data_IF_229761813746
#
_entry.id   IF_229761813746
#
_cell.length_a   1.000
_cell.length_b   1.000
_cell.length_c   1.000
_cell.angle_alpha   90.00
_cell.angle_beta   90.00
_cell.angle_gamma   90.00
#
_symmetry.space_group_name_H-M   'P 1'
#
loop_
_entity.id
_entity.type
_entity.pdbx_description
1 polymer ?
#
# COMPACT_ATOMS: atom_id res chain seq x y z
N UNK A 1 -5.48 15.10 12.05
CA UNK A 1 -5.13 13.85 11.42
C UNK A 1 -3.88 12.94 11.80
N UNK A 2 -3.99 11.90 12.30
CA UNK A 2 -2.43 11.34 12.85
C UNK A 2 -1.94 10.40 11.92
N UNK A 3 -2.16 10.12 10.43
CA UNK A 3 -1.56 10.08 9.27
C UNK A 3 -1.14 11.22 8.17
N UNK A 4 -0.06 10.86 8.29
CA UNK A 4 0.55 12.40 7.75
C UNK A 4 1.10 11.30 6.12
N UNK A 5 0.97 12.04 4.99
CA UNK A 5 1.06 11.78 3.45
C UNK A 5 2.69 11.42 3.59
N UNK A 6 3.64 10.47 3.43
CA UNK A 6 4.44 9.73 2.87
C UNK A 6 5.13 10.08 1.39
N UNK A 7 4.65 9.27 0.53
CA UNK A 7 4.98 9.18 -0.83
C UNK A 7 4.57 8.21 -1.55
N UNK A 8 4.51 8.50 -3.11
CA UNK A 8 4.10 7.27 -3.87
C UNK A 8 4.81 6.36 -4.51
N UNK A 9 4.39 5.24 -4.08
CA UNK A 9 5.48 3.75 -4.76
C UNK A 9 4.61 2.84 -5.05
N UNK A 10 5.63 1.62 -5.19
CA UNK A 10 4.55 0.18 -5.29
C UNK A 10 5.82 -0.12 -4.74
N UNK A 11 5.18 -0.57 -3.11
CA UNK A 11 6.45 -1.39 -2.36
C UNK A 11 6.37 -3.08 -2.82
N UNK A 12 7.44 -3.25 -3.07
CA UNK A 12 7.97 -4.50 -3.38
C UNK A 12 7.38 -5.88 -2.76
N UNK A 13 7.23 -5.55 -1.01
CA UNK A 13 6.14 -6.67 -0.50
C UNK A 13 5.38 -6.99 -0.50
N UNK A 14 4.16 -5.84 -1.55
CA UNK A 14 3.34 -6.08 -2.12
C UNK A 14 3.09 -6.97 -2.89
N UNK A 15 4.45 -7.82 -3.89
CA UNK A 15 4.14 -8.42 -4.26
C UNK A 15 4.28 -9.81 -4.26
N UNK A 16 4.54 -9.97 -2.62
CA UNK A 16 4.49 -11.22 -2.09
C UNK A 16 3.39 -11.08 -1.32
N UNK A 17 2.59 -10.58 -0.73
CA UNK A 17 1.18 -10.67 -0.55
C UNK A 17 -0.12 -10.85 -1.63
N UNK A 18 0.64 -10.00 -2.64
CA UNK A 18 -0.68 -10.27 -3.73
C UNK A 18 -0.83 -12.31 -4.56
N UNK A 19 0.43 -12.24 -4.35
CA UNK A 19 1.19 -14.10 -4.53
C UNK A 19 0.20 -14.83 -3.44
N UNK A 20 0.29 -14.36 -2.10
CA UNK A 20 -0.11 -15.09 -1.01
C UNK A 20 -2.17 -14.75 -0.65
N UNK A 21 -2.27 -13.71 -0.77
CA UNK A 21 -3.55 -13.16 -0.98
C UNK A 21 -4.51 -14.09 -2.26
N UNK A 22 -4.01 -14.45 -3.41
CA UNK A 22 -4.49 -15.10 -4.83
C UNK A 22 -4.96 -16.19 -4.27
N UNK A 23 -4.15 -17.28 -3.42
CA UNK A 23 -5.11 -18.28 -2.88
C UNK A 23 -6.54 -18.34 -2.38
N UNK A 24 -6.95 -17.07 -1.38
CA UNK A 24 -8.13 -16.48 -1.29
C UNK A 24 -8.59 -16.47 -2.13
N UNK A 25 -8.76 -16.13 -3.18
CA UNK A 25 -9.33 -15.32 -4.39
C UNK A 25 -9.43 -13.73 -4.23
N UNK A 26 -8.47 -13.44 -3.75
CA UNK A 26 -8.26 -11.93 -3.41
C UNK A 26 -7.16 -11.43 -4.49
N UNK A 27 -7.45 -10.58 -5.18
CA UNK A 27 -6.68 -10.23 -6.16
C UNK A 27 -5.92 -8.56 -5.69
N UNK A 28 -4.70 -8.61 -5.08
CA UNK A 28 -4.44 -6.93 -4.72
C UNK A 28 -3.50 -6.53 -6.17
N UNK A 29 -3.44 -5.24 -6.45
CA UNK A 29 -3.06 -4.93 -7.46
C UNK A 29 -1.47 -4.25 -7.07
N UNK A 30 -0.74 -4.91 -7.57
CA UNK A 30 0.53 -4.41 -7.66
C UNK A 30 2.06 -4.41 -8.77
N UNK A 31 1.25 -4.44 -9.89
CA UNK A 31 1.63 -4.23 -11.33
C UNK A 31 2.21 -2.74 -11.36
N UNK A 32 3.24 -2.28 -11.63
CA UNK A 32 3.42 -0.87 -11.72
C UNK A 32 3.09 0.05 -12.65
N UNK A 33 2.83 -0.66 -13.85
CA UNK A 33 1.85 -0.08 -14.80
C UNK A 33 0.42 -0.10 -14.94
N UNK A 34 -0.02 -0.59 -13.78
CA UNK A 34 -1.33 -0.91 -13.18
C UNK A 34 -1.57 0.45 -12.46
N UNK A 35 -1.01 1.36 -11.57
CA UNK A 35 -1.05 2.47 -10.98
C UNK A 35 -0.17 2.26 -9.58
N UNK A 36 -0.53 3.17 -9.15
CA UNK A 36 1.04 3.44 -7.29
C UNK A 36 0.22 3.28 -6.55
N UNK A 37 0.54 3.10 -5.15
CA UNK A 37 0.06 3.52 -4.00
C UNK A 37 0.45 4.90 -3.30
N UNK A 38 -0.65 5.49 -2.63
CA UNK A 38 -0.16 6.19 -1.79
C UNK A 38 0.13 5.96 -0.45
N UNK A 39 1.43 6.32 0.24
CA UNK A 39 1.65 5.90 1.46
C UNK A 39 1.79 6.99 2.23
N UNK A 40 0.94 6.74 3.28
CA UNK A 40 0.83 7.64 4.58
C UNK A 40 1.26 6.75 5.86
N UNK A 41 2.30 7.71 6.51
CA UNK A 41 2.81 7.21 7.83
C UNK A 41 1.57 7.85 8.86
N UNK A 42 1.34 6.65 10.31
CA UNK A 42 0.97 7.04 10.77
C UNK A 42 1.13 5.86 12.39
N UNK A 43 0.25 6.32 13.37
CA UNK A 43 -0.04 7.15 13.72
C UNK A 43 0.40 7.80 14.66
N UNK A 44 0.91 9.00 14.46
CA UNK A 44 1.43 9.70 15.45
C UNK A 44 1.21 10.08 16.85
N UNK A 45 0.02 9.51 17.38
CA UNK A 45 -0.24 9.44 18.54
C UNK A 45 0.51 8.37 19.30
N UNK A 46 1.05 7.20 18.83
CA UNK A 46 1.82 6.09 18.98
C UNK A 46 3.16 6.06 18.22
N UNK A 47 4.37 5.85 19.25
CA UNK A 47 5.97 5.68 18.38
C UNK A 47 5.89 4.35 17.29
N UNK A 48 6.06 4.56 16.06
CA UNK A 48 6.65 3.73 15.33
C UNK A 48 6.06 2.79 14.22
N UNK A 49 4.32 2.63 14.36
CA UNK A 49 3.73 1.32 13.74
C UNK A 49 2.72 1.03 13.02
N UNK A 50 2.62 2.39 11.99
CA UNK A 50 1.15 2.08 11.35
C UNK A 50 1.70 2.76 9.81
N UNK A 51 1.40 2.06 8.73
CA UNK A 51 1.17 2.76 7.40
C UNK A 51 -0.35 2.16 6.59
N UNK A 52 -0.76 3.39 5.70
CA UNK A 52 -1.67 2.85 4.85
C UNK A 52 -1.18 3.17 3.72
N UNK A 53 -1.88 1.83 2.75
CA UNK A 53 -1.53 2.02 1.30
C UNK A 53 -2.87 2.51 0.95
N UNK A 54 -2.93 3.67 0.06
CA UNK A 54 -4.00 3.51 -0.88
C UNK A 54 -3.90 3.45 -2.41
N UNK A 55 -4.56 2.76 -2.83
CA UNK A 55 -4.37 2.70 -4.57
C UNK A 55 -4.77 3.62 -5.29
N UNK A 56 -3.77 4.00 -6.57
CA UNK A 56 -4.31 4.75 -7.54
C UNK A 56 -4.32 4.08 -8.67
N UNK A 57 -4.84 3.70 -9.24
CA UNK A 57 -5.13 3.19 -10.40
C UNK A 57 -4.90 4.19 -11.83
N UNK A 58 -3.84 3.64 -12.45
CA UNK A 58 -3.44 3.76 -14.25
C UNK A 58 -4.46 4.31 -14.89
N UNK A 59 -5.00 5.57 -15.41
CA UNK A 59 -5.93 5.72 -16.25
C UNK A 59 -6.02 4.92 -17.26
#
# INVERSE_FOLDING_TARGET
PTFQYGCAQNPVFLNIYAKFFQQFGIHLPHAPNAGIYHQYRGDVSVSHKGEILIWQPAN
#
